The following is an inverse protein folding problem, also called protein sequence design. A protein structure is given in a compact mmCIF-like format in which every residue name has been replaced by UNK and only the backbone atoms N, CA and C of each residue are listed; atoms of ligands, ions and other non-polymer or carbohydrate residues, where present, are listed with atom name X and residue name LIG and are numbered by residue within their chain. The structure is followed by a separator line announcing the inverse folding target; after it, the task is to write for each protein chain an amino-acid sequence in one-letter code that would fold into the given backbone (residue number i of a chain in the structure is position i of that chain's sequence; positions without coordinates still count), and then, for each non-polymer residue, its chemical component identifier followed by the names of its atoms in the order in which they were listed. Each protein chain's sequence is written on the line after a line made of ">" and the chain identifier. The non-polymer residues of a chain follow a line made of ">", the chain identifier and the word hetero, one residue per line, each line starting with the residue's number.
data_IF_875578561085
#
_entry.id   IF_875578561085
#
_cell.length_a   1.000
_cell.length_b   1.000
_cell.length_c   1.000
_cell.angle_alpha   90.00
_cell.angle_beta   90.00
_cell.angle_gamma   90.00
#
_symmetry.space_group_name_H-M   'P 1'
#
loop_
_entity.id
_entity.type
_entity.pdbx_description
1 polymer ?
#
# COMPACT_ATOMS: atom_id res chain seq x y z
N UNK A 1 3.95 -22.82 18.51
CA UNK A 1 3.53 -21.71 17.88
C UNK A 1 3.09 -21.80 16.54
N UNK A 2 1.73 -21.78 16.59
CA UNK A 2 1.07 -22.14 15.14
C UNK A 2 1.16 -21.00 14.27
N UNK A 3 1.29 -21.58 13.18
CA UNK A 3 1.62 -20.90 11.72
C UNK A 3 0.31 -20.06 11.80
N UNK A 4 -1.12 -20.45 11.93
CA UNK A 4 -1.52 -19.67 11.92
C UNK A 4 -2.32 -18.65 12.72
N UNK A 5 -1.52 -18.14 14.01
CA UNK A 5 -1.41 -17.21 14.58
C UNK A 5 -0.54 -16.38 14.54
N UNK A 6 0.56 -16.94 14.11
CA UNK A 6 1.94 -15.75 13.37
C UNK A 6 1.42 -15.31 11.93
N UNK A 7 0.77 -15.64 11.12
CA UNK A 7 0.32 -15.01 9.88
C UNK A 7 -0.98 -14.13 10.59
N UNK A 8 -1.69 -14.00 11.41
CA UNK A 8 -2.60 -13.11 11.55
C UNK A 8 -1.86 -11.82 12.47
N UNK A 9 -1.36 -12.49 13.14
CA UNK A 9 -0.20 -11.56 13.68
C UNK A 9 0.26 -10.38 12.22
N UNK A 10 1.40 -10.78 11.54
CA UNK A 10 1.64 -10.56 9.86
C UNK A 10 0.54 -9.91 9.67
N UNK A 11 -0.66 -10.41 9.32
CA UNK A 11 -1.85 -9.40 8.57
C UNK A 11 -2.16 -8.34 9.66
N UNK A 12 -2.76 -8.04 10.81
CA UNK A 12 -2.72 -7.20 11.31
C UNK A 12 -1.65 -6.01 11.66
N UNK A 13 -0.49 -6.34 11.77
CA UNK A 13 0.69 -5.35 11.26
C UNK A 13 0.57 -4.50 10.22
N UNK A 14 0.29 -5.50 9.12
CA UNK A 14 0.41 -4.96 8.07
C UNK A 14 -0.75 -4.22 7.50
N UNK A 15 -1.81 -4.34 8.25
CA UNK A 15 -2.97 -3.75 8.03
C UNK A 15 -2.75 -1.69 8.96
N UNK A 16 -2.07 -2.20 9.58
CA UNK A 16 -1.28 -0.59 10.54
C UNK A 16 -1.04 -0.01 9.78
N UNK A 17 0.65 -0.82 9.06
CA UNK A 17 1.14 -0.36 8.63
C UNK A 17 1.07 0.41 7.42
N UNK A 18 0.04 -0.32 6.25
CA UNK A 18 -1.06 -0.20 5.04
C UNK A 18 -1.86 1.38 5.32
N UNK A 19 -2.48 1.63 6.50
CA UNK A 19 -3.08 2.27 7.00
C UNK A 19 -2.27 4.04 7.17
N UNK A 20 -1.12 3.73 8.02
CA UNK A 20 -0.55 4.72 8.30
C UNK A 20 0.35 5.16 7.14
N UNK A 21 0.74 4.13 6.46
CA UNK A 21 0.97 4.84 4.68
C UNK A 21 0.60 5.50 4.21
N UNK A 22 -1.22 4.93 3.96
CA UNK A 22 -1.76 5.74 3.15
C UNK A 22 -2.13 7.11 3.67
N UNK A 23 -2.31 7.24 5.05
CA UNK A 23 -2.44 8.35 5.90
C UNK A 23 -1.53 9.45 5.13
N UNK A 24 0.36 8.70 5.32
CA UNK A 24 1.19 9.83 4.70
C UNK A 24 1.17 10.35 3.22
N UNK A 25 0.53 9.11 2.11
CA UNK A 25 0.27 9.32 1.01
C UNK A 25 -0.39 10.75 0.79
N UNK A 26 -1.70 10.37 1.43
CA UNK A 26 -2.66 11.50 1.49
C UNK A 26 -2.41 13.14 2.25
N UNK A 27 -1.46 13.09 3.47
CA UNK A 27 -1.17 13.96 3.61
C UNK A 27 0.15 14.70 3.06
N UNK A 28 0.96 13.83 2.54
CA UNK A 28 2.45 14.33 1.92
C UNK A 28 1.50 14.77 0.30
N UNK A 29 0.72 14.25 0.07
CA UNK A 29 -0.23 14.65 -1.51
C UNK A 29 -0.54 16.29 -1.22
N UNK A 30 -1.10 16.53 -0.08
CA UNK A 30 -2.19 17.48 0.16
C UNK A 30 -0.78 19.04 0.62
N UNK A 31 0.35 18.12 1.31
CA UNK A 31 1.02 19.22 1.82
C UNK A 31 2.03 19.65 0.42
N UNK A 32 2.42 18.61 -0.65
CA UNK A 32 3.51 18.98 -1.79
C UNK A 32 4.78 17.85 -0.98
N UNK A 33 4.52 17.31 -0.21
CA UNK A 33 5.80 16.24 0.63
C UNK A 33 5.56 14.93 -0.27
N UNK A 34 6.17 15.32 -1.63
CA UNK A 34 6.57 13.97 -2.44
C UNK A 34 7.39 12.85 -2.02
N UNK A 35 8.39 13.28 -1.19
CA UNK A 35 9.37 12.12 -0.48
C UNK A 35 8.64 11.60 0.18
N UNK A 36 7.99 11.79 1.19
CA UNK A 36 7.31 10.32 1.75
C UNK A 36 6.12 10.21 1.36
N UNK A 37 5.51 10.36 0.24
CA UNK A 37 4.34 9.88 0.03
C UNK A 37 5.14 8.69 -1.01
N UNK A 38 6.23 9.08 -1.84
CA UNK A 38 6.76 8.07 -2.35
C UNK A 38 7.32 6.99 -1.32
N UNK A 39 8.04 7.41 -0.44
CA UNK A 39 8.42 6.54 1.36
C UNK A 39 7.22 5.62 1.28
N UNK A 40 6.54 5.94 1.81
CA UNK A 40 5.10 5.16 1.76
C UNK A 40 4.68 4.36 0.58
N UNK A 41 4.33 4.79 -0.22
CA UNK A 41 4.04 3.99 -1.17
C UNK A 41 4.91 2.77 -1.67
N UNK A 42 6.32 3.02 -1.19
CA UNK A 42 7.24 2.26 -1.43
C UNK A 42 7.29 1.01 -0.73
N UNK A 43 6.67 1.27 0.67
CA UNK A 43 6.41 0.53 1.71
C UNK A 43 5.29 -0.48 1.75
N UNK A 44 4.18 0.44 1.00
CA UNK A 44 2.87 -0.65 0.77
C UNK A 44 3.53 -1.78 -0.72
N UNK A 45 4.13 -1.15 -1.50
CA UNK A 45 4.67 -2.44 -2.09
C UNK A 45 4.94 -3.63 -1.81
N UNK A 46 6.42 -2.81 -1.56
CA UNK A 46 6.92 -4.20 -0.37
C UNK A 46 6.20 -4.89 0.32
N UNK A 47 5.57 -4.39 1.38
CA UNK A 47 4.59 -4.99 2.08
C UNK A 47 3.74 -6.36 1.76
N UNK A 48 2.96 -5.29 0.23
CA UNK A 48 1.81 -6.18 -0.34
C UNK A 48 2.66 -7.18 -1.26
N UNK A 49 3.80 -7.48 -1.50
CA UNK A 49 4.64 -8.14 -2.44
C UNK A 49 5.21 -9.09 -1.52
N UNK A 50 5.19 -9.03 -0.19
CA UNK A 50 5.45 -10.09 0.83
C UNK A 50 4.33 -10.88 1.42
N UNK A 51 2.86 -10.09 1.13
CA UNK A 51 1.86 -10.97 1.17
C UNK A 51 1.14 -11.26 -0.02
N UNK A 52 1.52 -12.00 -1.15
CA UNK A 52 1.58 -12.01 -2.35
C UNK A 52 0.23 -11.27 -2.85
N UNK A 53 -0.28 -9.73 -2.39
CA UNK A 53 -1.01 -8.96 -3.29
C UNK A 53 -0.44 -8.32 -4.12
N UNK A 54 -0.59 -9.06 -5.10
CA UNK A 54 0.30 -8.77 -6.43
C UNK A 54 -0.19 -7.56 -7.11
N UNK A 55 -1.61 -7.01 -7.11
CA UNK A 55 -2.50 -6.01 -7.50
C UNK A 55 -2.31 -4.88 -6.89
N UNK A 56 -1.88 -5.68 -5.23
CA UNK A 56 -1.95 -4.04 -4.51
C UNK A 56 -0.41 -3.02 -4.64
N UNK A 57 0.26 -4.56 -5.12
CA UNK A 57 1.92 -3.83 -4.89
C UNK A 57 1.86 -3.40 -6.30
N UNK A 58 1.51 -3.57 -7.68
CA UNK A 58 1.25 -3.11 -8.82
C UNK A 58 0.65 -1.56 -8.77
N UNK A 59 -0.80 -1.31 -7.77
CA UNK A 59 -1.34 0.13 -7.83
C UNK A 59 -0.31 0.97 -6.94
N UNK A 60 0.14 0.69 -6.30
CA UNK A 60 1.39 1.24 -5.36
C UNK A 60 2.50 1.51 -6.06
N UNK A 61 3.04 0.51 -6.86
CA UNK A 61 4.33 0.83 -7.77
C UNK A 61 3.90 1.68 -8.81
N UNK A 62 2.78 1.86 -9.37
CA UNK A 62 2.00 2.70 -10.38
C UNK A 62 1.93 4.39 -9.18
N UNK A 63 1.87 4.31 -8.28
CA UNK A 63 1.93 5.38 -7.37
C UNK A 63 3.12 6.45 -7.73
N UNK A 64 3.94 5.14 -7.14
CA UNK A 64 5.88 5.27 -6.62
C UNK A 64 6.38 5.91 -7.98
N UNK A 65 5.96 5.47 -9.19
CA UNK A 65 6.72 5.91 -10.54
C UNK A 65 5.87 7.26 -10.86
N UNK A 66 5.15 7.50 -10.85
CA UNK A 66 4.05 9.17 -11.30
C UNK A 66 5.00 10.19 -10.17
N UNK A 67 4.73 9.51 -8.72
CA UNK A 67 5.67 10.15 -8.11
C UNK A 67 7.32 10.65 -8.29
N UNK A 68 7.55 9.99 -8.44
CA UNK A 68 9.29 9.93 -9.00
C UNK A 68 9.47 10.16 -10.76
N UNK A 69 8.67 10.43 -11.42
CA UNK A 69 8.76 10.81 -12.52
C UNK A 69 8.60 12.55 -12.36
N UNK A 70 8.12 12.81 -11.42
CA UNK A 70 7.78 14.04 -11.04
C UNK A 70 5.97 14.55 -11.54
N UNK A 71 5.30 13.55 -11.84
CA UNK A 71 3.93 13.61 -12.88
C UNK A 71 2.84 13.79 -11.64
N UNK A 72 3.22 14.92 -11.20
CA UNK A 72 2.95 15.86 -9.83
C UNK A 72 1.47 16.92 -10.66
N UNK A 73 1.90 17.31 -11.33
CA UNK A 73 0.58 18.10 -12.28
C UNK A 73 -0.61 17.92 -12.29
N UNK A 74 -0.96 16.91 -12.44
CA UNK A 74 -2.49 16.55 -11.34
C UNK A 74 -2.43 15.63 -10.20
N UNK A 75 -2.69 16.43 -9.43
CA UNK A 75 -2.66 16.05 -7.44
C UNK A 75 -4.26 15.23 -7.29
N UNK A 76 -5.20 15.27 -8.57
CA UNK A 76 -6.35 15.01 -8.54
C UNK A 76 -6.09 12.91 -8.92
N UNK A 77 -4.65 13.30 -9.69
CA UNK A 77 -4.57 11.61 -10.29
C UNK A 77 -4.11 10.47 -9.64
N UNK A 78 -2.73 11.48 -8.69
CA UNK A 78 -2.59 11.31 -7.76
C UNK A 78 -3.08 10.33 -6.77
N UNK A 79 -4.11 11.25 -6.46
CA UNK A 79 -5.14 10.96 -5.88
C UNK A 79 -6.33 9.69 -5.86
N UNK A 80 -6.34 9.60 -7.01
CA UNK A 80 -7.38 8.43 -7.60
C UNK A 80 -6.40 7.17 -7.29
N UNK A 81 -5.09 7.27 -7.93
CA UNK A 81 -4.40 6.02 -7.68
C UNK A 81 -4.00 5.88 -6.33
N UNK A 82 -3.90 6.58 -5.31
CA UNK A 82 -4.17 6.13 -3.91
C UNK A 82 -5.04 5.70 -3.29
N UNK A 83 -6.59 6.06 -3.87
CA UNK A 83 -8.01 5.37 -4.11
C UNK A 83 -7.97 4.28 -4.17
N UNK A 84 -7.35 3.99 -5.31
CA UNK A 84 -7.36 2.69 -6.02
C UNK A 84 -6.70 1.44 -5.05
N UNK A 85 -5.66 1.62 -4.74
CA UNK A 85 -4.98 0.81 -3.62
C UNK A 85 -5.40 0.78 -2.13
N UNK A 86 -6.08 1.78 -1.83
CA UNK A 86 -6.80 1.50 -0.72
C UNK A 86 -8.27 0.38 -0.78
N UNK A 87 -8.64 0.65 -2.13
CA UNK A 87 -9.80 -0.28 -2.58
C UNK A 87 -9.28 -1.39 -3.08
N UNK A 88 -7.78 -1.88 -3.68
CA UNK A 88 -7.51 -2.99 -3.41
C UNK A 88 -7.41 -3.89 -2.48
N UNK A 89 -6.82 -2.87 -1.49
CA UNK A 89 -6.50 -3.83 0.28
C UNK A 89 -7.30 -4.09 0.66
N UNK A 90 -8.97 -2.96 0.33
CA UNK A 90 -10.10 -3.66 0.92
C UNK A 90 -10.92 -4.91 0.32
N UNK A 91 -10.74 -5.19 -0.69
CA UNK A 91 -11.22 -6.19 -1.73
C UNK A 91 -10.15 -7.50 -1.59
N UNK A 92 -9.06 -7.51 -0.93
CA UNK A 92 -8.27 -8.52 -0.85
C UNK A 92 -8.64 -9.11 0.59
N UNK A 93 -9.19 -10.28 0.49
CA UNK A 93 -10.22 -11.00 1.58
C UNK A 93 -8.23 -11.68 2.52
N UNK A 94 -8.36 -11.59 3.39
CA UNK A 94 -7.71 -11.55 5.05
C UNK A 94 -7.46 -12.93 4.89
N UNK A 95 -8.50 -14.01 4.32
CA UNK A 95 -8.51 -15.28 4.39
C UNK A 95 -7.59 -15.93 3.57
N UNK A 96 -7.44 -15.15 2.17
CA UNK A 96 -6.55 -15.68 0.93
C UNK A 96 -5.26 -14.91 1.11
N UNK A 97 -5.02 -13.96 1.92
CA UNK A 97 -3.63 -14.16 2.35
C UNK A 97 -3.18 -14.90 3.09
N UNK A 98 -3.14 -15.51 4.62
CA UNK A 98 -3.23 -16.47 5.16
C UNK A 98 -2.77 -17.63 4.70
N UNK A 99 -4.06 -17.99 3.49
CA UNK A 99 -3.45 -19.38 2.73
C UNK A 99 -2.97 -19.25 1.83
N UNK A 100 -2.41 -18.37 1.43
CA UNK A 100 -1.26 -17.91 0.28
C UNK A 100 0.69 -18.42 1.00
N UNK A 101 0.41 -18.21 2.42
CA UNK A 101 1.69 -17.93 3.38
C UNK A 101 1.66 -19.40 3.94
N UNK A 102 0.69 -20.13 4.23
CA UNK A 102 0.53 -21.59 4.66
C UNK A 102 0.92 -23.00 4.08
#
# INVERSE_FOLDING_TARGET
>A
MDDEEFVKQLLEEFDKEFWEAMEKIRVGLKTGELEETKIAAHSIKGSAAVFGATDLSEAAKVLEHALKNGETECQDDLTKMADKIESCFKSVDRESLASVMM
#
